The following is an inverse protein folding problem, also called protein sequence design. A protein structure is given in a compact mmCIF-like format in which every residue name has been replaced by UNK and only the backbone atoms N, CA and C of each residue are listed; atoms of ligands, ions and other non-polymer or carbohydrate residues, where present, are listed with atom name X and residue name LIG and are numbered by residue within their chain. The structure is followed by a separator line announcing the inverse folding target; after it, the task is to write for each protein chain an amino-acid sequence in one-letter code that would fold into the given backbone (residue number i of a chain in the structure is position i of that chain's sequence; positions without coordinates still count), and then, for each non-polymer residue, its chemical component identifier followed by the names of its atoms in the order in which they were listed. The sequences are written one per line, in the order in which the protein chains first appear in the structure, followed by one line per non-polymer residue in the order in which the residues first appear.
data_IF_621694211892
#
_entry.id   IF_621694211892
#
_cell.length_a   1.000
_cell.length_b   1.000
_cell.length_c   1.000
_cell.angle_alpha   90.00
_cell.angle_beta   90.00
_cell.angle_gamma   90.00
#
_symmetry.space_group_name_H-M   'P 1'
#
loop_
_entity.id
_entity.type
_entity.pdbx_description
1 polymer ?
#
# COMPACT_ATOMS: atom_id res chain seq x y z
N UNK A 1 -16.28 10.28 0.24
CA UNK A 1 -15.66 9.03 -0.16
C UNK A 1 -15.73 8.45 -1.83
N UNK A 2 -16.72 8.30 -2.12
CA UNK A 2 -16.85 7.75 -3.76
C UNK A 2 -16.42 8.90 -4.55
N UNK A 3 -16.10 9.91 -4.49
CA UNK A 3 -15.29 11.05 -5.06
C UNK A 3 -14.13 10.68 -5.51
N UNK A 4 -13.45 10.47 -4.23
CA UNK A 4 -11.98 10.09 -3.64
C UNK A 4 -11.43 8.80 -4.06
N UNK A 5 -12.81 7.81 -4.40
CA UNK A 5 -12.32 6.01 -5.09
C UNK A 5 -12.71 6.51 -6.78
N UNK A 6 -13.39 7.55 -7.40
CA UNK A 6 -13.48 7.81 -8.91
C UNK A 6 -11.70 8.71 -9.26
N UNK A 7 -11.34 9.91 -8.00
CA UNK A 7 -10.26 10.13 -8.52
C UNK A 7 -8.74 9.55 -8.18
N UNK A 8 -8.85 8.41 -8.05
CA UNK A 8 -7.65 7.11 -7.90
C UNK A 8 -7.16 7.69 -6.68
N UNK A 9 -7.41 8.35 -5.47
CA UNK A 9 -6.50 9.00 -4.07
C UNK A 9 -6.80 7.82 -3.19
N UNK A 10 -8.11 7.00 -3.11
CA UNK A 10 -7.62 5.58 -2.46
C UNK A 10 -7.98 4.08 -3.15
N UNK A 11 -7.26 3.26 -2.95
CA UNK A 11 -7.01 2.22 -3.64
C UNK A 11 -8.76 1.63 -4.14
N UNK A 12 -9.45 1.10 -5.24
CA UNK A 12 -10.79 0.49 -5.27
C UNK A 12 -10.03 -1.30 -4.56
N UNK A 13 -11.12 -1.24 -3.04
CA UNK A 13 -11.04 -2.94 -2.48
C UNK A 13 -12.06 -3.34 -3.48
N UNK A 14 -11.63 -3.72 -4.53
CA UNK A 14 -12.02 -4.53 -5.69
C UNK A 14 -11.62 -5.76 -4.82
N UNK A 15 -13.09 -6.02 -3.87
CA UNK A 15 -13.53 -7.17 -3.88
C UNK A 15 -14.28 -7.97 -5.26
N UNK A 16 -13.01 -8.60 -5.96
CA UNK A 16 -13.58 -8.98 -7.00
C UNK A 16 -14.06 -10.20 -7.12
N UNK A 17 -15.72 -10.22 -6.88
CA UNK A 17 -16.18 -11.49 -7.01
C UNK A 17 -16.57 -11.84 -8.24
N UNK A 18 -15.61 -13.08 -8.46
CA UNK A 18 -15.36 -13.78 -9.90
C UNK A 18 -16.43 -13.31 -10.70
N UNK A 19 -15.99 -12.51 -12.05
CA UNK A 19 -17.40 -12.86 -13.20
C UNK A 19 -16.84 -14.28 -13.68
N UNK A 20 -18.03 -15.26 -13.77
CA UNK A 20 -17.93 -16.35 -14.42
C UNK A 20 -18.55 -17.61 -13.92
N UNK A 21 -19.73 -17.43 -13.77
CA UNK A 21 -20.66 -19.30 -13.22
C UNK A 21 -21.42 -18.50 -12.87
N UNK A 22 -22.53 -19.41 -12.44
CA UNK A 22 -23.50 -19.37 -11.72
C UNK A 22 -23.32 -21.16 -10.90
N UNK A 23 -22.65 -21.07 -9.76
CA UNK A 23 -22.29 -22.13 -8.46
C UNK A 23 -20.96 -22.41 -8.50
N UNK A 24 -19.95 -21.19 -8.71
CA UNK A 24 -18.54 -21.77 -8.75
C UNK A 24 -17.88 -21.42 -7.48
N UNK A 25 -18.09 -22.43 -5.87
CA UNK A 25 -17.01 -22.16 -5.30
C UNK A 25 -15.39 -23.01 -5.53
N UNK A 26 -14.74 -22.52 -5.06
CA UNK A 26 -12.89 -23.49 -4.99
C UNK A 26 -13.26 -24.58 -5.72
N UNK A 27 -14.78 -25.36 -5.14
CA UNK A 27 -14.77 -26.73 -6.23
C UNK A 27 -16.35 -26.06 -7.26
N UNK A 28 -15.64 -25.75 -8.48
CA UNK A 28 -16.68 -25.58 -9.52
C UNK A 28 -16.36 -24.55 -10.86
N UNK A 29 -15.20 -24.15 -10.74
CA UNK A 29 -14.39 -23.79 -11.38
C UNK A 29 -13.06 -22.69 -11.64
N UNK A 30 -13.12 -21.47 -12.19
CA UNK A 30 -11.69 -20.63 -11.26
C UNK A 30 -12.49 -19.64 -10.34
N UNK A 31 -11.76 -19.44 -9.24
CA UNK A 31 -12.17 -18.20 -8.28
C UNK A 31 -10.53 -18.05 -7.89
N UNK A 32 -10.95 -16.50 -8.99
CA UNK A 32 -10.38 -15.30 -8.65
C UNK A 32 -10.08 -14.54 -7.46
N UNK A 33 -8.96 -14.81 -6.27
CA UNK A 33 -8.57 -13.79 -5.27
C UNK A 33 -7.81 -12.86 -5.80
N UNK A 34 -7.93 -11.60 -5.54
CA UNK A 34 -7.29 -10.09 -6.45
C UNK A 34 -6.63 -9.83 -4.94
N UNK A 35 -5.40 -9.41 -4.68
CA UNK A 35 -5.09 -8.53 -3.29
C UNK A 35 -4.37 -7.09 -4.17
N UNK A 36 -4.69 -6.07 -3.69
CA UNK A 36 -4.15 -5.49 -3.31
C UNK A 36 -2.97 -4.81 -2.58
N UNK A 37 -1.53 -4.48 -3.19
CA UNK A 37 -0.32 -4.54 -2.63
C UNK A 37 0.34 -3.79 -2.86
N UNK A 38 0.23 -2.83 -3.74
CA UNK A 38 0.72 -1.24 -3.58
C UNK A 38 -0.46 -0.22 -2.99
N UNK A 39 0.39 1.01 -4.18
CA UNK A 39 -0.40 2.46 -3.67
C UNK A 39 -1.34 3.01 -4.86
N UNK A 40 -0.87 2.71 -5.64
CA UNK A 40 -1.74 2.96 -6.96
C UNK A 40 -2.97 1.59 -7.26
N UNK A 41 -3.87 2.54 -7.94
CA UNK A 41 -4.84 0.89 -8.42
C UNK A 41 -5.08 0.48 -9.88
N UNK A 42 -3.77 0.32 -10.25
CA UNK A 42 -2.95 -0.18 -11.51
C UNK A 42 -3.36 -1.55 -10.90
N UNK A 43 -3.12 -2.62 -12.40
CA UNK A 43 -2.58 -4.10 -12.22
C UNK A 43 -1.18 -4.49 -11.97
N UNK A 44 -0.20 -3.15 -11.68
CA UNK A 44 0.97 -4.04 -11.10
C UNK A 44 1.42 -3.52 -9.91
N UNK A 45 0.22 -2.98 -9.44
CA UNK A 45 -0.04 -3.04 -7.62
C UNK A 45 -0.84 -3.99 -7.05
N UNK A 46 -1.41 -4.74 -7.47
CA UNK A 46 -1.89 -6.22 -7.38
C UNK A 46 -1.52 -7.34 -7.30
N UNK A 47 -1.79 -8.31 -7.02
CA UNK A 47 -1.67 -10.00 -7.08
C UNK A 47 -2.65 -10.68 -6.97
N UNK A 48 -3.53 -11.31 -8.39
CA UNK A 48 -4.15 -12.25 -8.36
C UNK A 48 -4.20 -12.98 -8.47
N UNK A 49 -4.35 -14.14 -8.08
CA UNK A 49 -4.70 -15.78 -7.89
C UNK A 49 -5.61 -16.51 -8.09
N UNK A 50 -5.80 -17.52 -9.20
CA UNK A 50 -7.02 -18.17 -8.79
C UNK A 50 -6.47 -19.28 -8.09
N UNK A 51 -7.50 -19.37 -6.99
CA UNK A 51 -7.34 -20.32 -5.84
C UNK A 51 -8.45 -21.71 -6.29
N UNK A 52 -9.29 -21.64 -7.25
CA UNK A 52 -10.31 -22.50 -8.12
C UNK A 52 -9.77 -23.68 -8.34
N UNK A 53 -10.12 -24.94 -7.86
CA UNK A 53 -9.57 -26.08 -8.07
C UNK A 53 -10.28 -27.13 -9.52
N UNK A 54 -11.29 -26.47 -9.81
CA UNK A 54 -11.89 -26.98 -11.13
C UNK A 54 -13.34 -27.69 -10.71
N UNK A 55 -13.66 -28.71 -11.31
CA UNK A 55 -15.44 -29.32 -10.83
C UNK A 55 -14.44 -30.55 -10.64
N UNK A 56 -14.34 -31.27 -9.53
CA UNK A 56 -13.71 -32.60 -9.34
C UNK A 56 -15.50 -33.51 -8.91
N UNK A 57 -15.30 -34.17 -10.18
CA UNK A 57 -16.50 -35.06 -10.38
C UNK A 57 -15.99 -36.61 -10.23
N UNK A 58 -16.71 -37.04 -8.76
CA UNK A 58 -16.12 -38.63 -8.33
C UNK A 58 -16.92 -39.82 -8.82
N UNK A 59 -17.80 -39.57 -10.10
CA UNK A 59 -18.42 -40.56 -10.96
C UNK A 59 -17.34 -41.79 -10.90
N UNK A 60 -17.35 -42.72 -10.07
CA UNK A 60 -16.57 -43.76 -10.32
C UNK A 60 -16.92 -45.27 -9.92
N UNK A 61 -16.62 -45.94 -10.99
CA UNK A 61 -17.13 -47.68 -10.84
C UNK A 61 -15.71 -48.40 -10.56
N UNK A 62 -15.91 -48.77 -9.28
CA UNK A 62 -14.82 -49.74 -9.01
C UNK A 62 -15.56 -51.60 -9.34
N UNK A 63 -16.40 -51.78 -9.43
CA UNK A 63 -16.95 -52.86 -9.82
C UNK A 63 -16.62 -53.97 -10.91
N UNK A 64 -15.54 -52.89 -11.64
CA UNK A 64 -14.92 -54.13 -13.15
C UNK A 64 -13.67 -53.19 -12.72
N UNK A 65 -12.63 -54.05 -13.55
CA UNK A 65 -10.86 -53.61 -13.16
C UNK A 65 -10.72 -52.68 -14.37
N UNK A 66 -11.46 -52.35 -15.27
CA UNK A 66 -11.25 -51.33 -16.46
C UNK A 66 -11.79 -50.09 -15.33
N UNK A 67 -13.03 -49.94 -14.36
CA UNK A 67 -13.42 -49.11 -14.12
C UNK A 67 -12.45 -48.80 -13.10
N UNK A 68 -12.02 -49.39 -12.28
CA UNK A 68 -10.96 -49.30 -11.04
C UNK A 68 -9.63 -48.16 -11.84
N UNK A 69 -9.18 -49.05 -13.18
CA UNK A 69 -8.04 -48.35 -13.75
C UNK A 69 -8.78 -46.53 -14.57
N UNK A 70 -9.86 -47.08 -14.97
CA UNK A 70 -10.32 -45.39 -14.90
C UNK A 70 -10.52 -44.41 -13.81
N UNK A 71 -10.65 -45.07 -13.01
CA UNK A 71 -10.68 -44.39 -11.53
C UNK A 71 -9.56 -43.79 -11.07
N UNK A 72 -8.77 -44.48 -11.15
CA UNK A 72 -6.97 -44.26 -10.55
C UNK A 72 -6.61 -43.27 -11.53
N UNK A 73 -6.52 -43.10 -12.94
CA UNK A 73 -5.97 -42.25 -13.65
C UNK A 73 -6.96 -41.22 -13.72
N UNK A 74 -8.40 -40.86 -13.14
CA UNK A 74 -9.12 -39.62 -12.99
C UNK A 74 -8.36 -39.01 -11.74
N UNK A 75 -8.27 -39.86 -10.56
CA UNK A 75 -7.59 -39.19 -9.05
C UNK A 75 -6.50 -39.02 -9.29
N UNK A 76 -5.26 -39.15 -10.46
CA UNK A 76 -4.10 -38.97 -10.57
C UNK A 76 -4.32 -37.43 -11.54
N UNK A 77 -5.14 -37.28 -12.09
CA UNK A 77 -5.18 -35.93 -12.75
C UNK A 77 -5.72 -34.78 -11.65
N UNK A 78 -6.74 -35.58 -10.67
CA UNK A 78 -7.15 -34.50 -9.76
C UNK A 78 -6.41 -33.36 -9.13
N UNK A 79 -5.29 -35.12 -8.63
CA UNK A 79 -3.99 -34.65 -7.99
C UNK A 79 -2.75 -33.69 -8.40
N UNK A 80 -3.01 -33.74 -9.76
CA UNK A 80 -1.62 -33.14 -10.49
C UNK A 80 -2.68 -31.79 -10.40
N UNK A 81 -3.55 -31.65 -11.23
CA UNK A 81 -4.45 -30.27 -10.71
C UNK A 81 -3.95 -29.63 -9.35
N UNK A 82 -4.46 -30.49 -8.28
CA UNK A 82 -4.50 -29.66 -6.70
C UNK A 82 -2.66 -29.21 -6.76
N UNK A 83 -1.72 -30.33 -7.10
CA UNK A 83 -0.35 -29.87 -6.87
C UNK A 83 -0.04 -28.66 -7.93
N UNK A 84 -0.62 -28.64 -9.11
CA UNK A 84 -0.16 -27.00 -9.81
C UNK A 84 -0.79 -26.31 -9.48
N UNK A 85 -2.12 -26.17 -8.11
CA UNK A 85 -2.60 -25.12 -7.65
C UNK A 85 -1.86 -24.37 -6.57
N UNK A 86 -1.40 -25.80 -5.64
CA UNK A 86 -0.32 -25.27 -4.54
C UNK A 86 1.12 -24.70 -5.01
N UNK A 87 1.18 -24.94 -6.21
CA UNK A 87 2.39 -24.68 -6.65
C UNK A 87 2.64 -22.87 -6.98
N UNK A 88 1.22 -22.90 -7.78
CA UNK A 88 0.64 -21.19 -7.86
C UNK A 88 0.60 -20.58 -6.59
N UNK A 89 -0.37 -21.40 -5.70
CA UNK A 89 -0.63 -19.99 -4.73
C UNK A 89 1.01 -20.19 -3.59
N UNK A 90 1.82 -21.40 -3.17
CA UNK A 90 3.15 -21.65 -3.01
C UNK A 90 3.97 -19.67 -3.91
N UNK A 91 3.65 -19.83 -5.20
CA UNK A 91 4.62 -18.97 -5.46
C UNK A 91 3.83 -17.40 -5.49
N UNK A 92 2.30 -17.33 -5.17
CA UNK A 92 1.58 -15.99 -5.14
C UNK A 92 2.52 -15.33 -3.49
N UNK A 93 2.77 -16.50 -2.30
CA UNK A 93 2.82 -16.67 -1.12
C UNK A 93 4.01 -15.60 -1.51
N UNK A 94 5.18 -16.14 -1.94
CA UNK A 94 6.56 -15.71 -2.08
C UNK A 94 6.50 -14.14 -2.54
N UNK A 95 5.86 -13.74 -3.89
CA UNK A 95 5.74 -12.71 -4.08
C UNK A 95 5.01 -11.82 -3.38
N UNK A 96 3.94 -12.39 -2.47
CA UNK A 96 3.57 -11.07 -1.03
C UNK A 96 4.34 -11.09 -0.28
N UNK A 97 5.20 -11.82 0.03
CA UNK A 97 6.53 -11.81 1.10
C UNK A 97 7.45 -11.23 0.41
N UNK A 98 7.73 -10.80 -0.82
CA UNK A 98 8.70 -10.05 -0.93
C UNK A 98 8.27 -8.11 -1.52
N UNK A 99 6.78 -8.20 -1.46
CA UNK A 99 6.05 -7.12 -1.76
C UNK A 99 6.10 -6.51 0.10
N UNK A 100 5.90 -7.63 0.83
CA UNK A 100 5.24 -6.74 2.44
C UNK A 100 7.23 -5.97 2.37
N UNK A 101 8.17 -7.02 2.20
CA UNK A 101 9.53 -5.87 2.61
C UNK A 101 9.49 -4.84 1.53
N UNK A 102 9.22 -4.81 0.48
CA UNK A 102 8.99 -3.81 -0.54
C UNK A 102 8.48 -2.74 0.61
N UNK A 103 7.17 -2.83 0.88
CA UNK A 103 6.29 -1.87 1.30
C UNK A 103 6.79 -0.97 2.98
N UNK A 104 7.89 -2.44 3.56
CA UNK A 104 8.20 -1.80 4.31
C UNK A 104 9.65 -1.11 4.25
N UNK A 105 10.43 -0.74 3.24
CA UNK A 105 11.44 0.14 3.45
C UNK A 105 10.75 1.78 2.54
N UNK A 106 9.24 1.28 1.74
CA UNK A 106 8.88 2.65 1.09
C UNK A 106 7.64 3.37 2.12
N UNK A 107 7.51 2.54 3.20
CA UNK A 107 7.09 3.37 4.59
C UNK A 107 8.44 4.09 5.50
N UNK A 108 9.45 3.33 5.42
CA UNK A 108 10.53 3.72 6.17
C UNK A 108 10.79 5.18 5.45
N UNK A 109 11.02 4.85 4.04
CA UNK A 109 11.77 5.93 3.09
C UNK A 109 10.56 7.05 3.15
N UNK A 110 9.30 6.76 3.44
CA UNK A 110 8.20 7.95 3.28
C UNK A 110 8.09 8.92 4.57
N UNK A 111 8.22 7.78 6.03
CA UNK A 111 8.83 8.81 6.85
C UNK A 111 9.72 9.19 7.87
N UNK A 112 10.61 9.09 6.84
CA UNK A 112 12.16 9.59 7.07
C UNK A 112 11.97 10.96 6.20
N UNK A 113 11.24 11.22 4.82
CA UNK A 113 11.21 12.06 4.74
C UNK A 113 10.23 13.27 5.10
N UNK A 114 9.15 12.52 5.56
CA UNK A 114 8.22 13.63 5.98
C UNK A 114 8.49 13.94 7.37
N UNK A 115 9.42 13.60 7.97
CA UNK A 115 10.35 13.81 9.34
C UNK A 115 11.07 14.95 8.74
N UNK A 116 11.99 14.83 7.72
CA UNK A 116 12.88 15.80 7.05
C UNK A 116 12.35 17.38 6.55
N UNK A 117 11.07 16.75 6.31
CA UNK A 117 10.10 18.31 6.06
C UNK A 117 9.70 18.98 6.97
N UNK A 118 9.06 18.38 7.83
CA UNK A 118 8.57 18.59 9.00
C UNK A 118 10.04 19.52 10.00
N UNK A 119 10.44 19.24 9.80
CA UNK A 119 12.33 19.83 10.51
C UNK A 119 12.31 21.38 9.65
N UNK A 120 12.36 20.57 8.44
CA UNK A 120 12.65 22.34 7.77
C UNK A 120 11.80 22.80 8.10
N UNK A 121 10.39 22.69 8.06
CA UNK A 121 9.23 23.56 8.32
C UNK A 121 9.53 24.63 9.73
N UNK A 122 9.82 23.42 10.53
CA UNK A 122 10.00 24.41 11.74
C UNK A 122 11.15 24.85 12.26
N UNK A 123 11.96 24.63 11.22
CA UNK A 123 13.11 25.48 11.82
C UNK A 123 13.10 26.88 10.82
N UNK A 124 12.63 26.55 9.67
CA UNK A 124 11.75 27.87 8.86
C UNK A 124 11.12 28.79 9.93
N UNK A 125 10.14 28.41 10.23
CA UNK A 125 9.48 29.17 11.45
C UNK A 125 10.29 29.44 12.84
N UNK A 126 10.60 28.47 12.74
CA UNK A 126 11.69 29.23 14.32
C UNK A 126 12.66 30.34 14.14
N UNK A 127 13.30 30.42 12.65
CA UNK A 127 14.00 31.57 12.26
C UNK A 127 13.43 32.25 12.57
N UNK A 128 12.07 32.34 11.61
CA UNK A 128 11.30 34.02 11.27
C UNK A 128 10.87 34.50 12.74
N UNK A 129 10.58 33.45 14.05
CA UNK A 129 10.02 33.85 14.72
C UNK A 129 11.24 35.12 15.60
N UNK A 130 12.75 34.26 15.37
CA UNK A 130 13.76 34.71 15.87
C UNK A 130 14.19 36.02 15.16
N UNK A 131 13.83 36.00 14.34
CA UNK A 131 14.51 37.48 13.50
C UNK A 131 13.39 38.16 13.96
N UNK A 132 12.21 38.52 13.93
CA UNK A 132 11.01 39.11 14.30
C UNK A 132 11.18 39.47 15.65
N UNK A 133 11.53 38.83 17.17
CA UNK A 133 12.33 38.81 18.00
C UNK A 133 13.13 40.06 17.94
N UNK A 134 14.25 39.69 17.08
CA UNK A 134 15.57 40.36 17.67
C UNK A 134 15.01 41.89 16.67
N UNK A 135 14.46 41.70 15.85
CA UNK A 135 13.46 43.28 14.80
C UNK A 135 13.07 43.87 16.44
N UNK A 136 11.73 43.51 17.18
CA UNK A 136 11.48 44.23 18.23
C UNK A 136 12.38 44.66 19.17
N UNK A 137 13.26 43.76 19.33
CA UNK A 137 14.11 43.94 20.22
C UNK A 137 15.29 45.49 20.33
N UNK A 138 16.11 45.36 18.75
CA UNK A 138 16.65 46.25 18.12
C UNK A 138 15.83 47.19 17.96
N UNK A 139 14.36 47.32 17.63
CA UNK A 139 13.62 48.24 17.38
C UNK A 139 13.48 49.36 18.94
N UNK A 140 13.38 48.92 19.58
CA UNK A 140 13.30 49.02 21.13
C UNK A 140 14.23 50.04 21.38
N UNK A 141 15.85 49.52 21.64
CA UNK A 141 17.13 49.54 21.73
C UNK A 141 17.39 50.85 20.72
N UNK A 142 16.76 50.86 19.02
CA UNK A 142 17.58 51.88 18.44
C UNK A 142 15.97 53.22 18.78
N UNK A 143 15.28 53.07 18.98
CA UNK A 143 14.07 53.85 19.77
C UNK A 143 14.78 54.71 21.28
N UNK A 144 15.40 53.86 22.12
CA UNK A 144 16.17 54.36 23.30
C UNK A 144 17.52 55.40 22.87
N UNK A 145 17.87 54.96 22.24
CA UNK A 145 19.37 55.53 21.36
C UNK A 145 19.09 56.89 20.83
N UNK A 146 17.62 56.77 19.71
CA UNK A 146 17.54 57.65 18.41
C UNK A 146 16.78 59.07 19.76
N UNK A 147 16.34 58.62 21.15
CA UNK A 147 15.65 59.46 22.06
C UNK A 147 16.92 60.10 22.94
N UNK A 148 18.26 59.80 23.10
CA UNK A 148 19.22 60.37 23.73
C UNK A 148 20.04 60.98 22.73
N UNK A 149 20.19 60.86 21.74
CA UNK A 149 20.82 61.40 20.72
C UNK A 149 20.67 62.76 20.68
N UNK A 150 19.23 63.17 20.62
CA UNK A 150 19.49 65.00 20.89
C UNK A 150 19.60 66.02 22.03
N UNK A 151 19.52 64.67 23.26
CA UNK A 151 20.01 65.73 24.58
C UNK A 151 21.27 65.83 24.55
N UNK A 152 22.11 65.39 23.80
CA UNK A 152 23.59 65.58 23.89
C UNK A 152 23.92 66.66 23.25
N UNK A 153 23.38 66.41 21.64
CA UNK A 153 23.36 67.75 20.87
C UNK A 153 22.93 69.20 21.68
N UNK A 154 21.67 68.93 22.37
CA UNK A 154 21.51 70.17 23.20
C UNK A 154 22.21 70.44 24.00
N UNK A 155 23.46 70.30 24.94
CA UNK A 155 24.58 69.79 26.40
C UNK A 155 25.74 71.04 25.31
N UNK A 156 25.73 70.68 23.63
CA UNK A 156 26.85 71.76 23.25
C UNK A 156 26.67 72.83 22.25
N UNK A 157 25.70 73.45 22.62
CA UNK A 157 24.58 74.67 22.09
C UNK A 157 24.98 75.53 23.53
#
# INVERSE_FOLDING_TARGET
MEELIKNGTLPQYNYGGGTGGTGGGVFGGSYEVTLQVGIHSDKSSSITVDVGIGKIDLNIDVTTSDGARNALTMLDEYLKNINEKQTQLGSAYNRLESVIESIGVSIDNLTSTRSTIQDADIAEESSAYIRNQILQQASATLLATANQTPAIALQLL
#
